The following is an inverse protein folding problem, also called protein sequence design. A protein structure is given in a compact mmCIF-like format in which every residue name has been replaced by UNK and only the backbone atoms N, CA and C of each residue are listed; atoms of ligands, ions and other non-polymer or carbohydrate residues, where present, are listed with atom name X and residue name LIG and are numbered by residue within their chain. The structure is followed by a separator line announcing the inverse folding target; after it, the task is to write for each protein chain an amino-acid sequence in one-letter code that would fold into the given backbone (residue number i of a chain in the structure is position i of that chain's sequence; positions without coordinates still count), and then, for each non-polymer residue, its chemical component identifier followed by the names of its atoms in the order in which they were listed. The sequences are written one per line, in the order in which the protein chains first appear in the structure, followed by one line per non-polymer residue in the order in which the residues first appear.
data_IF_873531351769
#
_entry.id   IF_873531351769
#
_cell.length_a   1.000
_cell.length_b   1.000
_cell.length_c   1.000
_cell.angle_alpha   90.00
_cell.angle_beta   90.00
_cell.angle_gamma   90.00
#
_symmetry.space_group_name_H-M   'P 1'
#
loop_
_entity.id
_entity.type
_entity.pdbx_description
1 polymer ?
#
# COMPACT_ATOMS: atom_id res chain seq x y z
N UNK A 1 0.56 19.14 23.57
CA UNK A 1 1.15 17.31 23.01
C UNK A 1 -0.60 17.02 22.13
N UNK A 2 -1.65 17.17 22.24
CA UNK A 2 -2.37 17.00 20.97
C UNK A 2 -1.98 17.94 19.44
N UNK A 3 -1.64 18.79 19.43
CA UNK A 3 -1.66 19.36 18.43
C UNK A 3 -0.44 19.04 17.32
N UNK A 4 0.82 18.82 18.21
CA UNK A 4 1.88 18.37 17.72
C UNK A 4 1.64 16.59 16.63
N UNK A 5 0.81 15.89 17.56
CA UNK A 5 0.56 14.51 17.36
C UNK A 5 -0.12 14.59 15.79
N UNK A 6 -1.18 15.94 15.84
CA UNK A 6 -1.97 15.93 14.75
C UNK A 6 -1.27 16.79 13.04
N UNK A 7 -0.55 17.51 13.63
CA UNK A 7 0.33 17.58 12.91
C UNK A 7 1.41 16.58 12.39
N UNK A 8 2.30 15.98 13.06
CA UNK A 8 3.03 14.47 12.35
C UNK A 8 1.86 13.84 11.60
N UNK A 9 1.13 13.07 12.14
CA UNK A 9 0.12 12.74 11.36
C UNK A 9 -0.78 13.47 10.18
N UNK A 10 -0.83 14.38 9.91
CA UNK A 10 -0.91 15.18 8.74
C UNK A 10 0.35 15.14 7.83
N UNK A 11 1.00 15.48 8.23
CA UNK A 11 2.71 15.50 7.32
C UNK A 11 3.00 14.44 6.77
N UNK A 12 2.44 12.95 8.04
CA UNK A 12 2.34 11.60 7.69
C UNK A 12 1.36 11.38 5.96
N UNK A 13 0.80 11.76 6.36
CA UNK A 13 -0.61 11.54 4.86
C UNK A 13 0.34 12.36 3.91
N UNK A 14 0.66 13.80 3.73
CA UNK A 14 1.33 14.64 3.11
C UNK A 14 2.42 13.92 2.28
N UNK A 15 3.58 12.94 3.61
CA UNK A 15 4.58 12.20 2.81
C UNK A 15 4.39 11.16 2.25
N UNK A 16 2.86 10.45 2.69
CA UNK A 16 2.54 9.52 1.43
C UNK A 16 1.53 10.19 0.04
N UNK A 17 1.12 10.92 0.15
CA UNK A 17 0.84 11.80 -0.92
C UNK A 17 1.50 12.35 -1.87
N UNK A 18 2.50 12.60 -1.64
CA UNK A 18 3.80 13.10 -2.48
C UNK A 18 4.87 12.36 -2.69
N UNK A 19 4.46 10.97 -2.17
CA UNK A 19 5.62 9.90 -2.67
C UNK A 19 4.69 8.88 -3.54
N UNK A 20 5.37 8.16 -4.31
CA UNK A 20 4.86 6.77 -4.89
C UNK A 20 4.60 5.65 -4.19
N UNK A 21 3.44 5.03 -4.30
CA UNK A 21 2.80 5.44 -6.21
C UNK A 21 1.87 6.26 -6.37
N UNK A 22 1.56 7.29 -5.73
CA UNK A 22 0.66 8.58 -5.79
C UNK A 22 1.72 9.40 -6.69
N UNK A 23 0.10 10.00 -7.60
CA UNK A 23 1.12 10.50 -9.16
C UNK A 23 1.55 12.02 -8.97
N UNK A 24 0.86 12.68 -7.76
CA UNK A 24 1.78 13.74 -7.00
C UNK A 24 3.05 14.15 -7.01
N UNK A 25 3.61 12.70 -6.83
CA UNK A 25 5.27 12.30 -6.36
C UNK A 25 6.08 12.68 -7.47
N UNK A 26 5.18 12.70 -9.10
CA UNK A 26 6.24 13.11 -10.17
C UNK A 26 5.48 14.58 -10.35
N UNK A 27 4.98 15.41 -9.37
CA UNK A 27 4.87 16.88 -9.83
C UNK A 27 6.45 17.69 -9.49
N UNK A 28 6.74 18.01 -10.30
CA UNK A 28 8.25 19.11 -10.60
C UNK A 28 8.36 19.85 -9.18
N UNK A 29 7.29 20.10 -8.90
CA UNK A 29 7.84 20.73 -7.24
C UNK A 29 8.42 19.82 -6.28
N UNK A 30 7.40 18.48 -6.24
CA UNK A 30 7.35 17.57 -5.39
C UNK A 30 8.84 16.59 -5.52
N UNK A 31 9.90 17.13 -5.75
CA UNK A 31 10.83 16.21 -6.24
C UNK A 31 11.20 15.67 -4.99
N UNK A 32 12.55 14.57 -5.47
CA UNK A 32 13.23 13.97 -4.24
C UNK A 32 13.32 14.24 -2.98
N UNK A 33 13.77 15.56 -3.24
CA UNK A 33 14.75 16.46 -2.01
C UNK A 33 13.52 17.10 -1.04
N UNK A 34 12.35 17.31 -1.88
CA UNK A 34 11.57 17.98 -1.02
C UNK A 34 11.10 16.75 0.12
N UNK A 35 10.66 15.74 -0.49
CA UNK A 35 10.43 14.09 -0.33
C UNK A 35 11.62 13.94 1.43
N UNK A 36 12.69 13.62 0.97
CA UNK A 36 13.65 13.59 1.86
C UNK A 36 13.81 14.63 3.01
N UNK A 37 13.48 15.99 2.94
CA UNK A 37 13.32 17.22 3.88
C UNK A 37 12.72 16.70 4.52
N UNK A 38 11.25 16.54 4.14
CA UNK A 38 10.09 16.55 5.00
C UNK A 38 9.84 14.46 5.78
N UNK A 39 10.32 13.52 5.19
CA UNK A 39 11.04 12.80 5.97
C UNK A 39 11.87 12.58 7.19
N UNK A 40 12.92 13.81 6.81
CA UNK A 40 13.50 14.22 8.04
C UNK A 40 13.34 14.84 9.18
N UNK A 41 12.43 15.27 8.94
CA UNK A 41 11.74 16.35 9.77
C UNK A 41 10.39 15.22 10.77
N UNK A 42 10.14 14.35 9.94
CA UNK A 42 9.07 13.53 10.73
C UNK A 42 9.55 12.83 11.62
N UNK A 43 10.89 12.44 11.11
CA UNK A 43 12.06 11.88 12.04
C UNK A 43 11.98 12.22 13.48
N UNK A 44 12.07 13.67 12.71
CA UNK A 44 12.88 14.11 14.23
C UNK A 44 11.62 14.85 15.02
N UNK A 45 10.44 15.31 14.59
CA UNK A 45 9.33 15.39 14.99
C UNK A 45 8.63 13.71 15.65
N UNK A 46 8.79 12.53 15.46
CA UNK A 46 8.64 11.42 16.31
C UNK A 46 9.75 10.82 17.13
N UNK A 47 10.77 11.56 17.06
CA UNK A 47 11.64 11.41 18.09
C UNK A 47 11.59 12.41 19.69
N UNK A 48 10.97 13.69 18.94
CA UNK A 48 10.31 14.36 20.03
C UNK A 48 9.06 13.91 20.80
N UNK A 49 8.60 13.27 19.78
CA UNK A 49 7.23 12.48 20.54
C UNK A 49 7.62 11.26 21.78
N UNK A 50 8.68 10.86 21.11
CA UNK A 50 8.96 9.16 22.16
C UNK A 50 10.48 9.39 22.29
N UNK A 51 11.20 10.01 23.13
CA UNK A 51 12.29 10.16 23.32
C UNK A 51 12.87 8.90 24.34
N UNK A 52 12.35 8.44 24.94
CA UNK A 52 13.21 6.83 25.68
C UNK A 52 12.69 5.87 24.93
N UNK A 53 14.50 5.59 24.11
CA UNK A 53 14.35 3.96 23.48
C UNK A 53 14.55 3.26 24.42
N UNK A 54 14.37 1.84 24.09
CA UNK A 54 14.76 0.77 24.44
C UNK A 54 16.00 0.10 24.19
N UNK A 55 16.47 -0.32 25.02
CA UNK A 55 18.09 -1.31 24.28
C UNK A 55 17.39 -1.91 22.64
N UNK A 56 17.14 -2.97 22.72
CA UNK A 56 16.40 -3.94 21.71
C UNK A 56 16.13 -2.50 20.10
N UNK A 57 15.39 -1.27 21.30
CA UNK A 57 15.50 -0.21 19.62
C UNK A 57 16.35 0.19 19.15
N UNK A 58 17.71 0.62 20.08
CA UNK A 58 18.62 0.89 19.83
C UNK A 58 19.53 0.41 18.56
N UNK A 59 19.47 -0.85 19.01
CA UNK A 59 20.25 -1.88 18.36
C UNK A 59 19.61 -2.03 16.74
N UNK A 60 18.34 -2.39 16.85
CA UNK A 60 17.94 -2.31 15.14
C UNK A 60 18.11 -0.73 14.95
N UNK A 61 18.21 0.04 15.38
CA UNK A 61 18.72 1.47 14.93
C UNK A 61 20.28 1.83 14.34
N UNK A 62 20.98 0.93 15.14
CA UNK A 62 22.19 0.88 14.59
C UNK A 62 22.59 -0.17 13.90
N UNK A 63 21.60 -1.23 13.68
CA UNK A 63 21.61 -2.37 12.26
C UNK A 63 21.79 -1.46 10.88
N UNK A 64 20.31 -0.66 11.21
CA UNK A 64 20.31 -0.13 9.91
C UNK A 64 20.85 0.99 9.22
N UNK A 65 21.68 1.51 10.24
CA UNK A 65 22.08 2.24 10.06
C UNK A 65 23.76 1.74 9.49
N UNK A 66 23.86 0.39 10.36
CA UNK A 66 25.45 -0.10 9.56
C UNK A 66 25.25 -0.50 8.14
N UNK A 67 23.77 -0.95 7.78
CA UNK A 67 23.32 -1.23 6.92
C UNK A 67 23.31 -0.44 5.33
N UNK A 68 22.92 0.63 5.40
CA UNK A 68 22.66 1.91 4.81
C UNK A 68 24.38 2.68 4.87
N UNK A 69 25.48 2.56 5.75
CA UNK A 69 26.54 2.73 6.03
C UNK A 69 27.31 1.73 4.20
N UNK A 70 27.09 0.48 4.18
CA UNK A 70 27.54 -0.49 3.71
C UNK A 70 27.10 -0.25 2.54
N UNK A 71 25.75 -0.04 2.11
CA UNK A 71 25.25 0.01 0.97
C UNK A 71 25.87 1.58 0.10
N UNK A 72 26.19 2.36 0.95
CA UNK A 72 26.30 3.85 0.50
C UNK A 72 28.35 3.45 -0.37
N UNK A 73 28.68 3.02 0.75
CA UNK A 73 30.39 2.37 0.46
C UNK A 73 30.41 1.56 -0.65
N UNK A 74 29.48 0.87 -0.99
CA UNK A 74 29.36 -0.20 -1.65
C UNK A 74 29.22 0.57 -3.48
N UNK A 75 28.57 1.65 -3.27
CA UNK A 75 28.19 2.54 -4.79
C UNK A 75 27.50 1.43 -5.59
N UNK A 76 26.71 0.59 -5.20
CA UNK A 76 25.85 0.11 -6.69
C UNK A 76 25.03 0.52 -6.74
N UNK A 77 24.24 1.41 -5.95
CA UNK A 77 23.29 2.80 -6.22
C UNK A 77 23.49 3.70 -6.67
N UNK A 78 22.89 4.87 -6.83
CA UNK A 78 23.02 6.24 -6.48
C UNK A 78 22.38 6.42 -4.88
N UNK A 79 23.50 7.17 -4.67
CA UNK A 79 22.60 7.83 -3.06
C UNK A 79 21.71 8.17 -2.82
N UNK A 80 20.89 9.17 -3.86
CA UNK A 80 19.57 9.58 -3.72
C UNK A 80 18.49 8.11 -3.85
N UNK A 81 18.81 7.38 -4.70
CA UNK A 81 18.10 5.77 -4.69
C UNK A 81 18.29 5.07 -3.39
N UNK A 82 19.27 5.24 -2.34
CA UNK A 82 19.83 4.07 -1.35
C UNK A 82 18.93 5.39 0.08
N UNK A 83 19.07 6.63 0.41
CA UNK A 83 18.85 7.11 0.94
C UNK A 83 17.29 7.30 1.09
N UNK A 84 16.37 7.45 -0.14
CA UNK A 84 14.92 6.99 -0.41
C UNK A 84 14.27 5.87 0.16
N UNK A 85 14.88 4.78 -0.34
CA UNK A 85 15.04 3.87 0.34
C UNK A 85 14.65 3.19 1.45
N UNK A 86 15.92 3.39 2.19
CA UNK A 86 15.94 3.50 3.58
C UNK A 86 14.94 4.33 4.01
N UNK A 87 14.86 5.50 3.92
CA UNK A 87 13.98 6.43 4.49
C UNK A 87 12.55 5.71 4.79
N UNK A 88 12.25 5.42 3.53
CA UNK A 88 10.53 4.26 3.93
C UNK A 88 10.85 3.96 5.17
N UNK A 89 12.11 2.50 6.02
CA UNK A 89 12.34 1.96 6.22
C UNK A 89 12.68 2.79 7.74
N UNK A 90 13.16 3.48 7.46
CA UNK A 90 13.39 4.63 9.00
C UNK A 90 11.57 5.36 9.50
N UNK A 91 11.13 5.33 8.58
CA UNK A 91 9.66 6.45 9.13
C UNK A 91 9.21 5.28 9.96
N UNK A 92 9.12 4.02 8.60
CA UNK A 92 7.95 3.32 9.01
C UNK A 92 8.41 2.95 10.42
N UNK A 93 9.36 2.22 10.57
CA UNK A 93 9.76 2.07 11.80
C UNK A 93 9.63 3.18 13.23
N UNK A 94 10.24 4.65 12.91
CA UNK A 94 9.95 5.29 14.25
C UNK A 94 8.27 5.72 14.29
N UNK A 95 7.48 5.73 13.29
CA UNK A 95 6.19 5.81 13.18
C UNK A 95 5.22 4.56 14.68
N UNK A 96 5.78 3.21 14.15
CA UNK A 96 5.50 2.03 14.65
C UNK A 96 5.81 2.21 16.14
N UNK A 97 7.11 2.56 16.66
CA UNK A 97 7.64 3.07 18.22
C UNK A 97 6.87 3.96 18.47
N UNK A 98 6.81 4.62 17.75
CA UNK A 98 6.13 6.37 18.82
C UNK A 98 4.36 5.77 18.95
N UNK A 99 3.58 5.27 18.05
CA UNK A 99 1.95 4.60 18.19
C UNK A 99 1.94 3.29 18.69
N UNK A 100 2.97 2.43 18.80
CA UNK A 100 2.49 1.32 19.99
C UNK A 100 2.85 2.00 21.45
N UNK A 101 3.22 2.90 21.52
CA UNK A 101 3.93 3.48 23.03
C UNK A 101 2.25 4.29 23.39
N UNK A 102 2.10 5.22 22.42
CA UNK A 102 1.00 6.26 22.97
C UNK A 102 -0.08 5.83 22.50
N UNK A 103 -1.12 5.24 22.36
CA UNK A 103 -2.55 4.78 22.31
C UNK A 103 -3.52 6.37 21.80
N UNK A 104 -3.42 7.35 22.45
CA UNK A 104 -3.80 8.81 21.79
C UNK A 104 -3.33 9.28 20.79
N UNK A 105 -1.60 8.86 20.61
CA UNK A 105 -0.94 9.15 18.76
C UNK A 105 -1.38 8.08 17.93
N UNK A 106 -2.02 6.77 18.57
CA UNK A 106 -2.34 5.70 17.78
C UNK A 106 -3.88 6.27 16.98
N UNK A 107 -4.84 6.57 18.02
CA UNK A 107 -6.25 6.68 17.84
C UNK A 107 -6.29 7.84 16.85
N UNK A 108 -5.83 8.93 17.23
CA UNK A 108 -5.63 10.18 16.60
C UNK A 108 -4.97 10.11 14.88
N UNK A 109 -3.75 8.92 14.39
CA UNK A 109 -3.32 8.85 13.29
C UNK A 109 -4.55 8.11 12.71
N UNK A 110 -4.81 7.00 13.31
CA UNK A 110 -6.03 6.58 12.71
C UNK A 110 -7.52 6.88 12.01
N UNK A 111 -7.80 8.15 13.30
CA UNK A 111 -8.82 8.96 12.96
C UNK A 111 -9.00 9.94 11.56
N UNK A 112 -7.52 10.20 11.21
CA UNK A 112 -7.13 11.05 10.40
C UNK A 112 -6.86 10.35 9.32
N UNK A 113 -6.78 9.00 9.24
CA UNK A 113 -5.77 8.30 8.36
C UNK A 113 -7.61 8.12 7.08
N UNK A 114 -8.44 7.42 8.24
CA UNK A 114 -9.97 7.06 7.81
C UNK A 114 -10.61 8.01 7.29
N UNK A 115 -10.33 9.54 7.76
CA UNK A 115 -10.79 10.51 7.31
C UNK A 115 -10.42 10.86 5.66
N UNK A 116 -9.12 11.02 5.82
CA UNK A 116 -8.23 10.72 4.44
C UNK A 116 -8.46 9.89 3.30
N UNK A 117 -8.73 8.30 3.87
CA UNK A 117 -9.06 7.28 2.97
C UNK A 117 -10.66 7.34 2.56
N UNK A 118 -11.44 8.01 3.44
CA UNK A 118 -12.65 8.25 3.06
C UNK A 118 -12.90 8.90 1.74
N UNK A 119 -12.52 10.10 1.77
CA UNK A 119 -12.13 11.25 0.30
C UNK A 119 -11.60 10.45 -0.43
N UNK A 120 -10.59 10.18 -0.24
CA UNK A 120 -10.26 9.56 -1.88
C UNK A 120 -10.90 8.45 -2.18
N UNK A 121 -11.82 7.64 -1.44
CA UNK A 121 -12.55 6.40 -2.10
C UNK A 121 -13.47 7.42 -2.26
N UNK A 122 -14.41 8.43 -2.01
CA UNK A 122 -15.52 9.46 -2.67
C UNK A 122 -14.79 9.85 -4.27
N UNK A 123 -14.32 10.38 -4.39
CA UNK A 123 -12.78 11.13 -5.82
C UNK A 123 -12.89 9.75 -6.56
N UNK A 124 -12.73 8.64 -5.89
CA UNK A 124 -12.37 7.31 -7.02
C UNK A 124 -13.59 6.67 -7.44
N UNK A 125 -14.83 6.90 -6.85
CA UNK A 125 -16.16 6.37 -7.10
C UNK A 125 -16.46 7.83 -8.25
N UNK A 126 -16.60 9.07 -8.14
CA UNK A 126 -16.58 10.13 -8.61
C UNK A 126 -16.02 9.91 -10.43
N UNK A 127 -14.92 9.58 -10.00
CA UNK A 127 -14.01 9.83 -11.36
C UNK A 127 -14.34 8.63 -12.11
N UNK A 128 -14.97 7.58 -11.58
CA UNK A 128 -15.00 6.06 -12.56
C UNK A 128 -16.52 6.53 -13.34
N UNK A 129 -17.50 7.34 -12.23
CA UNK A 129 -18.93 7.73 -13.07
C UNK A 129 -18.45 9.05 -14.29
N UNK A 130 -17.49 9.90 -13.97
CA UNK A 130 -17.39 10.90 -14.88
C UNK A 130 -16.70 10.37 -16.07
N UNK A 131 -15.59 8.97 -15.74
CA UNK A 131 -14.75 9.05 -17.01
C UNK A 131 -15.59 7.86 -18.08
N UNK A 132 -16.07 7.38 -17.29
CA UNK A 132 -17.05 5.95 -17.92
C UNK A 132 -18.29 6.62 -18.35
N UNK A 133 -19.40 7.49 -18.27
CA UNK A 133 -20.19 7.88 -18.75
C UNK A 133 -20.36 9.37 -19.39
N UNK A 134 -19.12 10.05 -19.65
CA UNK A 134 -19.02 11.18 -20.17
C UNK A 134 -17.69 11.26 -20.57
N UNK A 135 -17.62 11.91 -21.79
CA UNK A 135 -16.39 12.22 -22.31
C UNK A 135 -15.52 13.58 -21.66
N UNK A 136 -15.70 13.87 -20.52
CA UNK A 136 -15.08 14.73 -20.09
C UNK A 136 -13.75 14.61 -19.27
N UNK A 137 -12.46 15.01 -20.46
CA UNK A 137 -11.30 14.70 -20.12
C UNK A 137 -11.11 16.43 -19.79
N UNK A 138 -10.95 16.61 -18.53
CA UNK A 138 -10.73 17.89 -17.90
C UNK A 138 -9.02 17.75 -16.90
N UNK A 139 -8.25 18.10 -18.26
CA UNK A 139 -6.76 18.20 -18.07
C UNK A 139 -6.46 19.90 -16.83
N UNK A 140 -7.10 19.70 -15.75
CA UNK A 140 -7.05 20.89 -15.02
C UNK A 140 -5.39 21.06 -14.68
N UNK A 141 -4.96 20.22 -14.57
CA UNK A 141 -3.19 19.84 -14.43
C UNK A 141 -2.65 19.07 -15.64
N UNK A 142 -1.95 20.28 -16.11
CA UNK A 142 -1.28 19.46 -17.57
C UNK A 142 0.29 18.97 -16.62
N UNK A 143 -0.65 17.37 -16.42
CA UNK A 143 0.73 16.24 -16.76
C UNK A 143 1.15 16.22 -18.18
N UNK A 144 1.02 16.75 -19.39
CA UNK A 144 1.24 16.59 -20.46
C UNK A 144 2.71 17.01 -20.55
N UNK A 145 3.86 17.28 -19.62
CA UNK A 145 5.03 17.53 -19.45
C UNK A 145 5.98 16.24 -19.44
N UNK A 146 5.13 14.77 -18.82
CA UNK A 146 5.79 13.91 -18.20
C UNK A 146 4.80 12.61 -18.97
N UNK A 147 5.84 12.16 -20.53
CA UNK A 147 6.20 11.25 -20.78
C UNK A 147 6.17 9.93 -19.74
N UNK A 148 7.12 10.15 -18.62
CA UNK A 148 7.37 9.92 -17.35
C UNK A 148 6.34 9.07 -17.00
N UNK A 149 5.73 9.85 -16.88
CA UNK A 149 3.95 9.36 -15.98
C UNK A 149 3.22 8.79 -15.70
N UNK A 150 2.70 8.70 -17.37
CA UNK A 150 1.93 7.76 -17.49
C UNK A 150 2.06 6.87 -18.46
N UNK A 151 2.10 5.30 -18.62
CA UNK A 151 2.81 4.76 -19.76
C UNK A 151 1.99 4.83 -20.93
N UNK A 152 2.79 5.33 -21.93
CA UNK A 152 2.10 6.07 -23.44
C UNK A 152 1.32 5.17 -24.04
N UNK A 153 1.26 3.61 -23.42
CA UNK A 153 0.57 2.40 -24.04
C UNK A 153 -0.91 2.31 -23.44
N UNK A 154 -0.58 3.07 -21.83
CA UNK A 154 -2.41 3.23 -21.33
C UNK A 154 -2.96 4.19 -21.47
N UNK A 155 -4.02 3.85 -22.47
CA UNK A 155 -5.16 5.09 -22.41
C UNK A 155 -5.59 5.72 -21.04
N UNK A 156 -4.66 6.34 -20.58
CA UNK A 156 -5.61 7.09 -18.68
C UNK A 156 -6.68 8.54 -19.18
N UNK A 157 -7.19 8.14 -18.62
CA UNK A 157 -8.29 9.65 -18.67
C UNK A 157 -7.95 10.23 -17.30
N UNK A 158 -8.16 11.62 -17.10
CA UNK A 158 -7.61 12.65 -16.19
C UNK A 158 -9.07 13.24 -15.86
N UNK A 159 -9.26 13.43 -14.43
CA UNK A 159 -10.18 13.98 -13.86
C UNK A 159 -9.56 15.09 -12.92
N UNK A 160 -10.33 16.14 -12.21
CA UNK A 160 -9.45 16.52 -10.68
C UNK A 160 -10.23 15.50 -9.72
N UNK A 161 -11.22 15.00 -10.22
CA UNK A 161 -11.45 13.79 -9.04
C UNK A 161 -10.63 12.61 -9.09
N UNK A 162 -9.84 12.32 -9.72
CA UNK A 162 -8.94 11.23 -10.45
C UNK A 162 -8.66 10.68 -11.76
N UNK A 163 -7.77 9.39 -11.38
CA UNK A 163 -7.52 8.79 -13.23
C UNK A 163 -8.09 7.57 -13.17
N UNK A 164 -8.76 7.42 -14.46
CA UNK A 164 -9.34 5.69 -15.28
C UNK A 164 -8.12 5.43 -16.07
N UNK A 165 -7.82 4.20 -16.04
CA UNK A 165 -7.41 3.89 -17.10
C UNK A 165 -8.04 2.53 -18.07
N UNK A 166 -8.65 2.85 -19.02
CA UNK A 166 -9.65 2.47 -20.34
C UNK A 166 -9.02 1.00 -20.29
N UNK A 167 -9.86 -0.07 -19.70
CA UNK A 167 -9.81 -1.51 -20.32
C UNK A 167 -10.76 -2.34 -21.13
N UNK A 168 -10.74 -2.98 -22.44
CA UNK A 168 -11.29 -3.92 -23.09
C UNK A 168 -10.95 -5.27 -22.01
N UNK A 169 -12.92 -5.92 -21.58
CA UNK A 169 -12.74 -7.32 -21.06
C UNK A 169 -13.85 -7.61 -21.81
N UNK A 170 -13.08 -8.78 -23.33
CA UNK A 170 -13.82 -9.31 -24.15
C UNK A 170 -14.85 -8.36 -25.09
N UNK A 171 -16.02 -8.19 -24.75
CA UNK A 171 -17.06 -7.17 -25.14
C UNK A 171 -17.70 -5.83 -25.06
N UNK A 172 -16.98 -5.61 -23.57
CA UNK A 172 -17.15 -4.70 -22.61
C UNK A 172 -15.93 -4.02 -22.32
N UNK A 173 -15.89 -2.68 -22.68
CA UNK A 173 -14.58 -1.57 -22.32
C UNK A 173 -15.35 -0.76 -21.07
N UNK A 174 -14.40 -0.82 -19.46
CA UNK A 174 -14.50 -0.64 -18.49
C UNK A 174 -13.44 0.56 -18.61
N UNK A 175 -13.72 1.63 -17.84
CA UNK A 175 -12.69 2.53 -16.92
C UNK A 175 -12.91 1.92 -15.54
N UNK A 176 -11.19 1.70 -15.52
CA UNK A 176 -10.81 1.08 -14.36
C UNK A 176 -10.04 2.48 -13.51
N UNK A 177 -10.85 2.44 -11.95
CA UNK A 177 -9.96 3.75 -11.31
C UNK A 177 -8.89 3.51 -10.79
N UNK A 178 -7.87 4.23 -10.95
CA UNK A 178 -6.89 4.57 -10.36
C UNK A 178 -7.13 5.42 -8.99
N UNK A 179 -7.50 6.21 -9.32
CA UNK A 179 -8.16 7.48 -8.39
C UNK A 179 -6.41 8.17 -8.27
N UNK A 180 -5.97 8.37 -7.47
CA UNK A 180 -4.67 9.71 -7.40
C UNK A 180 -3.71 8.26 -7.14
N UNK A 181 -3.86 7.34 -7.73
CA UNK A 181 -1.96 6.27 -8.34
C UNK A 181 -1.68 6.04 -9.43
N UNK A 182 -0.81 5.77 -9.78
CA UNK A 182 -0.18 5.30 -11.05
C UNK A 182 -0.85 4.07 -11.83
N UNK A 183 -1.79 3.74 -11.22
CA UNK A 183 -2.28 1.94 -11.67
C UNK A 183 -3.58 1.72 -10.46
N UNK A 184 -4.19 1.11 -11.17
CA UNK A 184 -6.02 0.41 -10.61
C UNK A 184 -5.39 -0.50 -9.18
N UNK A 185 -4.25 -1.35 -10.02
CA UNK A 185 -3.80 -2.34 -8.59
C UNK A 185 -3.13 -1.82 -7.42
N UNK A 186 -2.45 -0.53 -7.81
CA UNK A 186 -2.00 0.68 -6.13
C UNK A 186 -3.39 0.93 -5.63
N UNK A 187 -4.13 1.41 -6.13
CA UNK A 187 -5.20 1.79 -5.59
C UNK A 187 -6.39 0.91 -4.68
N UNK A 188 -6.28 -0.47 -5.33
CA UNK A 188 -7.24 -1.55 -5.05
C UNK A 188 -6.26 -2.29 -3.67
N UNK A 189 -4.89 -1.75 -3.51
CA UNK A 189 -4.17 -2.57 -2.37
C UNK A 189 -4.36 -1.29 -1.30
N UNK A 190 -4.48 0.25 -1.70
CA UNK A 190 -4.81 1.22 -0.88
C UNK A 190 -6.51 0.91 0.06
N UNK A 191 -7.19 0.30 -0.87
CA UNK A 191 -8.95 0.48 -0.59
C UNK A 191 -8.64 -0.87 0.16
N UNK A 192 -7.99 -2.37 -0.06
CA UNK A 192 -8.27 -3.43 0.50
C UNK A 192 -7.79 -3.53 2.03
N UNK A 193 -6.33 -2.49 2.07
CA UNK A 193 -5.95 -2.25 3.44
C UNK A 193 -6.64 -1.23 4.33
N UNK A 194 -7.79 -0.61 3.70
CA UNK A 194 -8.57 0.45 4.62
C UNK A 194 -9.66 -0.47 4.98
N UNK A 195 -10.22 -1.06 3.80
CA UNK A 195 -11.22 -2.28 4.24
C UNK A 195 -10.85 -3.65 5.89
N UNK A 196 -9.34 -3.72 5.81
CA UNK A 196 -9.04 -4.08 6.85
C UNK A 196 -9.01 -3.33 8.34
N UNK A 197 -8.48 -2.11 8.60
CA UNK A 197 -8.48 -0.95 9.28
C UNK A 197 -9.89 -1.16 9.87
N UNK A 198 -10.89 -0.32 8.79
CA UNK A 198 -12.36 -0.21 9.21
C UNK A 198 -12.51 -1.70 9.91
N UNK A 199 -12.92 -2.77 9.58
CA UNK A 199 -13.65 -3.83 10.10
C UNK A 199 -12.66 -4.30 10.97
N UNK A 200 -11.74 -4.14 11.98
CA UNK A 200 -11.12 -4.18 12.83
C UNK A 200 -11.75 -2.78 13.87
N UNK A 201 -12.42 -2.02 13.88
CA UNK A 201 -12.68 -1.09 14.45
C UNK A 201 -13.76 -0.49 13.75
N UNK A 202 -15.30 -1.08 13.56
CA UNK A 202 -16.53 -1.28 13.29
C UNK A 202 -17.26 -0.20 14.35
N UNK A 203 -16.61 0.01 15.72
CA UNK A 203 -17.62 0.77 16.51
C UNK A 203 -17.17 2.06 16.51
N UNK A 204 -15.87 2.29 16.03
CA UNK A 204 -15.15 3.88 16.09
C UNK A 204 -15.84 4.62 14.36
N UNK A 205 -16.13 4.06 13.62
CA UNK A 205 -16.61 4.25 12.36
C UNK A 205 -17.17 4.03 11.57
N UNK A 206 -18.40 4.63 11.49
CA UNK A 206 -19.47 4.10 10.48
C UNK A 206 -19.88 3.76 9.58
N UNK A 207 -20.51 2.19 9.15
CA UNK A 207 -20.62 1.66 8.26
C UNK A 207 -20.41 2.14 6.45
N UNK A 208 -20.91 3.83 6.14
CA UNK A 208 -20.22 4.08 5.36
C UNK A 208 -18.71 4.05 5.10
N UNK A 209 -17.97 3.92 5.78
CA UNK A 209 -16.57 4.21 5.38
C UNK A 209 -16.25 3.35 4.74
N UNK A 210 -16.85 1.97 5.15
CA UNK A 210 -16.49 0.62 5.20
C UNK A 210 -17.16 0.38 3.32
N UNK A 211 -18.29 0.98 3.58
CA UNK A 211 -19.06 0.79 2.03
C UNK A 211 -18.33 1.59 0.85
N UNK A 212 -18.12 2.66 1.17
CA UNK A 212 -16.97 3.73 0.23
C UNK A 212 -16.15 3.02 0.34
N UNK A 213 -15.16 2.68 0.52
CA UNK A 213 -14.12 2.06 0.64
C UNK A 213 -13.82 0.45 -0.32
N UNK A 214 -15.52 -0.13 -0.07
CA UNK A 214 -15.29 -1.04 -0.47
C UNK A 214 -15.72 -1.16 -2.15
N UNK A 215 -16.90 0.21 -2.23
CA UNK A 215 -16.92 0.23 -3.81
C UNK A 215 -16.05 0.46 -4.64
N UNK A 216 -15.23 1.73 -3.92
CA UNK A 216 -14.11 2.26 -4.79
C UNK A 216 -13.01 0.98 -5.12
N UNK A 217 -12.98 0.15 -4.02
CA UNK A 217 -11.95 -1.34 -4.36
C UNK A 217 -12.48 -1.87 -5.91
N UNK A 218 -13.72 -2.01 -5.37
CA UNK A 218 -14.19 -2.79 -6.86
C UNK A 218 -14.00 -2.17 -8.55
N UNK A 219 -14.36 -0.79 -8.41
CA UNK A 219 -14.18 -0.28 -9.45
C UNK A 219 -12.53 -0.24 -9.82
N UNK A 220 -11.75 -0.29 -9.16
CA UNK A 220 -10.36 -0.30 -9.96
C UNK A 220 -10.14 -1.90 -10.80
N UNK A 221 -11.16 -2.88 -10.68
CA UNK A 221 -10.91 -3.82 -11.67
C UNK A 221 -10.13 -4.71 -11.45
N UNK A 222 -9.31 -4.31 -10.36
CA UNK A 222 -8.07 -5.43 -9.89
C UNK A 222 -8.11 -6.70 -9.55
N UNK A 223 -7.41 -7.81 -10.09
CA UNK A 223 -7.28 -9.08 -9.65
C UNK A 223 -6.98 -9.07 -8.68
N UNK A 224 -6.20 -8.60 -7.88
CA UNK A 224 -5.57 -9.11 -6.76
C UNK A 224 -6.26 -8.56 -5.49
N UNK A 225 -7.18 -7.67 -5.72
CA UNK A 225 -8.42 -6.57 -4.94
C UNK A 225 -9.06 -7.66 -4.73
N UNK A 226 -9.84 -8.37 -6.07
CA UNK A 226 -10.78 -9.23 -5.72
C UNK A 226 -10.28 -10.26 -5.06
N UNK A 227 -8.82 -10.98 -4.70
CA UNK A 227 -8.55 -11.96 -4.56
C UNK A 227 -7.95 -11.67 -2.57
N UNK A 228 -7.94 -10.48 -2.53
CA UNK A 228 -7.64 -10.21 -1.45
C UNK A 228 -8.86 -9.92 -0.48
N UNK A 229 -9.87 -9.33 -1.37
CA UNK A 229 -11.35 -9.05 -0.49
C UNK A 229 -12.00 -10.55 -0.66
N UNK A 230 -11.96 -11.68 -0.96
CA UNK A 230 -12.70 -12.92 -0.47
C UNK A 230 -11.92 -13.40 0.55
N UNK A 231 -10.62 -13.06 0.47
CA UNK A 231 -9.93 -13.58 2.21
C UNK A 231 -10.36 -12.34 3.26
N UNK A 232 -10.43 -11.18 2.79
CA UNK A 232 -11.27 -10.28 3.75
C UNK A 232 -12.39 -11.27 4.21
N UNK A 233 -13.34 -11.82 3.24
CA UNK A 233 -14.49 -11.57 3.78
C UNK A 233 -14.77 -12.94 4.39
N UNK A 234 -13.82 -14.10 3.92
CA UNK A 234 -14.04 -15.31 4.75
C UNK A 234 -13.43 -15.30 6.38
N UNK A 235 -12.44 -14.37 6.74
CA UNK A 235 -11.44 -14.23 7.74
C UNK A 235 -12.01 -13.59 8.50
N UNK A 236 -12.62 -12.21 8.23
CA UNK A 236 -12.52 -11.25 9.07
C UNK A 236 -14.13 -11.01 9.08
N UNK A 237 -15.10 -10.94 8.35
CA UNK A 237 -16.11 -11.00 8.47
C UNK A 237 -17.03 -12.52 8.99
N UNK A 238 -18.09 -12.17 10.06
CA UNK A 238 -18.49 -12.73 10.70
C UNK A 238 -20.18 -13.46 9.57
N UNK A 239 -20.16 -14.10 9.49
CA UNK A 239 -21.29 -14.75 8.61
C UNK A 239 -22.70 -14.29 8.68
N UNK A 240 -23.29 -14.04 9.66
CA UNK A 240 -24.32 -13.19 9.93
C UNK A 240 -24.48 -11.42 9.21
N UNK A 241 -23.98 -11.04 9.02
CA UNK A 241 -23.84 -9.81 8.26
C UNK A 241 -24.02 -9.65 6.67
N UNK A 242 -23.56 -10.86 6.03
CA UNK A 242 -22.94 -10.95 5.00
C UNK A 242 -23.16 -10.91 3.72
N UNK A 243 -24.61 -11.67 3.58
CA UNK A 243 -25.53 -12.37 2.42
C UNK A 243 -25.78 -10.87 1.33
N UNK A 244 -25.86 -9.57 1.54
CA UNK A 244 -26.14 -8.79 0.83
C UNK A 244 -24.93 -8.26 0.23
N UNK A 245 -23.57 -8.16 0.64
CA UNK A 245 -22.27 -8.04 0.23
C UNK A 245 -21.45 -9.28 -0.51
N UNK A 246 -21.80 -10.59 -0.18
CA UNK A 246 -21.35 -11.62 -0.38
C UNK A 246 -22.27 -11.97 -1.51
N UNK A 247 -23.54 -11.60 -2.18
CA UNK A 247 -24.02 -11.90 -2.82
C UNK A 247 -23.77 -11.54 -4.07
N UNK A 248 -23.48 -9.28 -4.10
CA UNK A 248 -22.97 -8.68 -4.86
C UNK A 248 -21.38 -9.37 -5.31
N UNK A 249 -20.55 -9.80 -4.27
CA UNK A 249 -19.64 -10.13 -4.55
C UNK A 249 -19.26 -11.59 -5.39
N UNK A 250 -20.64 -12.55 -4.88
CA UNK A 250 -20.03 -13.95 -5.47
C UNK A 250 -20.89 -13.15 -6.91
N UNK A 251 -21.86 -12.40 -6.93
CA UNK A 251 -22.13 -11.83 -8.71
C UNK A 251 -21.32 -11.33 -9.03
N UNK A 252 -20.33 -10.44 -8.61
CA UNK A 252 -19.29 -9.85 -9.77
C UNK A 252 -18.46 -10.87 -9.92
N UNK A 253 -18.28 -11.87 -9.37
CA UNK A 253 -16.48 -12.89 -9.40
C UNK A 253 -17.74 -13.66 -10.80
N UNK A 254 -19.00 -13.99 -10.26
CA UNK A 254 -19.59 -14.92 -11.11
C UNK A 254 -19.75 -14.79 -12.34
N UNK A 255 -20.06 -13.22 -12.51
CA UNK A 255 -20.16 -12.49 -13.67
C UNK A 255 -18.91 -12.20 -14.73
N UNK A 256 -17.96 -12.41 -13.95
CA UNK A 256 -16.32 -11.94 -14.21
C UNK A 256 -15.95 -13.49 -14.70
N UNK A 257 -16.35 -15.04 -14.03
CA UNK A 257 -15.43 -15.83 -14.22
C UNK A 257 -17.29 -16.46 -15.65
N UNK A 258 -18.09 -16.16 -15.51
CA UNK A 258 -19.10 -16.39 -16.35
C UNK A 258 -18.72 -15.55 -17.61
N UNK A 259 -18.45 -14.50 -18.07
CA UNK A 259 -18.23 -14.03 -19.04
C UNK A 259 -16.65 -14.08 -19.46
N UNK A 260 -15.98 -15.22 -18.73
CA UNK A 260 -14.02 -15.57 -19.04
C UNK A 260 -14.53 -16.92 -19.33
N UNK A 261 -15.48 -17.84 -19.06
CA UNK A 261 -15.88 -18.99 -19.29
C UNK A 261 -16.76 -19.52 -20.37
N UNK A 262 -17.98 -18.74 -20.60
CA UNK A 262 -18.26 -18.50 -21.84
C UNK A 262 -17.99 -18.16 -23.17
N UNK A 263 -16.43 -17.50 -23.22
CA UNK A 263 -15.64 -17.56 -23.94
C UNK A 263 -14.89 -18.49 -24.52
N UNK A 264 -14.78 -19.70 -23.68
CA UNK A 264 -13.18 -20.48 -24.12
C UNK A 264 -13.39 -21.89 -24.38
N UNK A 265 -13.44 -22.34 -25.93
CA UNK A 265 -12.83 -23.50 -26.34
C UNK A 265 -11.79 -23.96 -25.60
N UNK A 266 -11.49 -25.26 -25.46
CA UNK A 266 -10.62 -25.71 -25.10
C UNK A 266 -8.79 -25.36 -25.41
N UNK A 267 -9.12 -25.47 -26.71
CA UNK A 267 -7.68 -24.90 -27.49
C UNK A 267 -7.56 -23.18 -27.48
N UNK A 268 -8.84 -22.05 -27.69
CA UNK A 268 -8.69 -20.95 -27.30
C UNK A 268 -8.17 -20.83 -25.65
N UNK A 269 -8.54 -21.33 -24.86
CA UNK A 269 -7.40 -20.93 -23.09
C UNK A 269 -6.03 -21.17 -23.77
N UNK A 270 -5.08 -21.74 -24.13
CA UNK A 270 -3.69 -20.85 -24.60
C UNK A 270 -3.57 -19.83 -25.59
N UNK A 271 -4.01 -19.36 -26.30
CA UNK A 271 -4.09 -18.18 -27.19
C UNK A 271 -4.75 -17.15 -25.85
N UNK A 272 -5.69 -17.38 -24.94
CA UNK A 272 -5.83 -17.00 -24.32
C UNK A 272 -4.95 -16.40 -23.00
N UNK A 273 -4.00 -17.22 -22.44
CA UNK A 273 -2.97 -16.91 -21.52
C UNK A 273 -2.30 -15.72 -22.10
N UNK A 274 -1.94 -15.86 -23.59
CA UNK A 274 -0.70 -15.19 -24.26
C UNK A 274 -1.54 -13.56 -24.18
N UNK A 275 -2.87 -13.39 -24.65
CA UNK A 275 -3.41 -11.81 -24.66
C UNK A 275 -4.12 -11.11 -23.03
N UNK A 276 -3.50 -12.17 -22.22
CA UNK A 276 -3.24 -11.72 -20.46
C UNK A 276 -2.21 -11.46 -20.67
N UNK A 277 -2.10 -10.48 -19.40
CA UNK A 277 -0.61 -10.12 -18.58
C UNK A 277 -0.05 -10.83 -17.89
N UNK A 278 -0.75 -12.12 -17.85
CA UNK A 278 -0.09 -13.44 -16.99
C UNK A 278 1.03 -13.76 -17.53
N UNK A 279 1.37 -13.93 -18.93
CA UNK A 279 2.36 -14.30 -19.46
C UNK A 279 3.73 -13.16 -19.71
N UNK A 280 3.30 -12.41 -20.15
CA UNK A 280 4.38 -11.20 -19.64
C UNK A 280 5.34 -10.75 -18.21
N UNK A 281 4.10 -11.35 -17.40
CA UNK A 281 4.53 -11.16 -16.06
C UNK A 281 5.18 -12.57 -15.73
N UNK A 282 4.85 -13.82 -16.24
CA UNK A 282 6.10 -14.50 -15.99
C UNK A 282 7.63 -15.00 -16.31
N UNK A 283 7.14 -14.18 -17.71
CA UNK A 283 8.52 -14.18 -18.63
C UNK A 283 9.19 -13.42 -17.47
N UNK A 284 9.20 -12.21 -17.31
CA UNK A 284 9.84 -11.04 -16.41
C UNK A 284 10.12 -11.36 -15.06
N UNK A 285 9.55 -12.39 -14.25
CA UNK A 285 9.89 -13.06 -13.56
C UNK A 285 11.33 -13.84 -13.83
N UNK A 286 10.32 -14.98 -14.78
CA UNK A 286 11.83 -16.28 -15.12
C UNK A 286 12.69 -15.29 -15.84
N UNK A 287 13.06 -14.49 -15.91
CA UNK A 287 14.28 -13.69 -16.91
C UNK A 287 15.28 -12.97 -15.55
N UNK A 288 14.59 -12.62 -14.53
CA UNK A 288 15.28 -12.09 -13.36
C UNK A 288 15.45 -13.28 -12.51
N UNK A 289 15.40 -14.55 -12.73
CA UNK A 289 15.29 -15.89 -12.04
C UNK A 289 16.75 -15.98 -12.34
N UNK A 290 16.85 -15.83 -13.78
CA UNK A 290 17.71 -16.30 -14.44
C UNK A 290 18.94 -15.57 -14.64
N UNK A 291 19.07 -14.08 -13.91
CA UNK A 291 19.73 -13.25 -13.55
C UNK A 291 20.50 -13.63 -12.32
N UNK A 292 19.27 -13.91 -11.59
CA UNK A 292 19.58 -14.49 -10.14
C UNK A 292 20.78 -15.65 -9.99
N UNK A 293 20.92 -16.66 -10.81
CA UNK A 293 21.04 -17.69 -11.04
C UNK A 293 22.40 -17.67 -11.29
N UNK A 294 22.64 -16.55 -12.08
CA UNK A 294 24.14 -16.54 -12.15
C UNK A 294 25.16 -15.45 -11.11
N UNK A 295 24.25 -14.73 -10.24
CA UNK A 295 24.88 -13.98 -9.41
C UNK A 295 25.80 -14.17 -8.59
N UNK A 296 27.01 -13.34 -8.59
CA UNK A 296 27.96 -13.96 -7.34
C UNK A 296 27.07 -13.72 -5.78
N UNK A 297 27.90 -14.51 -4.72
CA UNK A 297 27.60 -14.85 -3.28
C UNK A 297 27.33 -13.03 -2.79
N UNK A 298 27.98 -12.43 -3.05
CA UNK A 298 27.79 -10.62 -2.90
C UNK A 298 27.13 -10.05 -3.06
N UNK A 299 26.17 -10.23 -4.44
CA UNK A 299 25.18 -10.18 -5.34
C UNK A 299 23.93 -10.66 -4.10
N UNK A 300 23.76 -11.77 -4.00
CA UNK A 300 22.75 -12.48 -3.38
C UNK A 300 22.71 -11.95 -1.95
N UNK A 301 23.51 -11.60 -1.14
CA UNK A 301 23.38 -10.93 0.10
C UNK A 301 23.08 -9.63 -0.07
N UNK A 302 23.29 -9.11 -0.63
CA UNK A 302 23.37 -7.31 -0.54
C UNK A 302 23.06 -6.66 -2.16
N UNK A 303 22.49 -7.68 -3.21
CA UNK A 303 21.37 -7.54 -4.48
C UNK A 303 21.97 -6.62 -4.96
N UNK A 304 21.69 -6.31 -6.56
CA UNK A 304 21.98 -6.02 -7.65
C UNK A 304 22.01 -4.01 -7.65
N UNK A 305 21.24 -3.38 -6.72
CA UNK A 305 20.87 -2.20 -5.97
C UNK A 305 19.71 -1.85 -6.64
N UNK A 306 19.95 -0.40 -6.10
CA UNK A 306 18.02 -0.11 -6.19
C UNK A 306 17.82 1.02 -7.08
N UNK A 307 16.48 0.38 -7.68
CA UNK A 307 16.19 1.08 -9.76
C UNK A 307 17.36 0.37 -10.12
N UNK A 308 18.08 -0.43 -10.43
CA UNK A 308 18.93 -0.86 -10.95
C UNK A 308 18.62 -1.86 -12.26
N UNK A 309 17.24 -2.53 -11.69
CA UNK A 309 16.46 -3.90 -12.66
C UNK A 309 16.83 -3.55 -14.34
N UNK A 310 16.08 -1.89 -14.19
CA UNK A 310 15.69 -1.30 -15.68
C UNK A 310 17.23 -1.54 -16.84
N UNK A 311 18.29 -1.62 -16.26
CA UNK A 311 19.42 -1.80 -16.87
C UNK A 311 19.56 -3.29 -17.37
N UNK A 312 18.61 -4.27 -16.62
CA UNK A 312 18.90 -5.73 -16.99
C UNK A 312 17.66 -5.72 -17.95
N UNK A 313 16.97 -4.93 -18.23
CA UNK A 313 15.65 -5.63 -18.74
C UNK A 313 16.05 -4.61 -19.84
N UNK A 314 15.94 -5.49 -21.28
CA UNK A 314 15.57 -4.82 -22.70
C UNK A 314 14.16 -4.38 -23.03
N UNK A 315 13.42 -4.33 -21.96
CA UNK A 315 11.91 -3.80 -22.43
C UNK A 315 12.02 -2.44 -22.73
N UNK A 316 10.97 -2.59 -24.12
CA UNK A 316 10.87 -1.04 -24.72
C UNK A 316 10.04 -0.36 -24.20
N UNK A 317 8.98 -0.86 -23.30
CA UNK A 317 8.30 -0.30 -22.38
C UNK A 317 8.65 0.29 -21.12
N UNK A 318 9.36 -0.71 -20.51
CA UNK A 318 10.17 0.26 -19.45
C UNK A 318 10.12 -1.14 -18.28
N UNK A 319 9.43 -1.60 -18.53
CA UNK A 319 8.60 -2.61 -17.29
C UNK A 319 9.56 -3.26 -16.27
N UNK A 320 9.37 -3.11 -15.26
CA UNK A 320 10.35 -3.50 -14.25
C UNK A 320 9.79 -5.36 -13.98
N UNK A 321 10.32 -6.30 -12.60
CA UNK A 321 9.81 -6.65 -12.26
C UNK A 321 8.04 -6.99 -11.96
N UNK A 322 7.28 -8.22 -12.53
CA UNK A 322 6.53 -8.24 -11.73
C UNK A 322 5.58 -8.69 -10.36
N UNK A 323 6.62 -9.36 -9.74
CA UNK A 323 6.65 -10.02 -8.69
C UNK A 323 8.08 -8.99 -7.35
N UNK A 324 6.72 -8.53 -6.61
CA UNK A 324 7.37 -7.34 -5.82
C UNK A 324 8.50 -8.46 -4.86
N UNK A 325 8.33 -9.65 -4.49
CA UNK A 325 9.35 -10.40 -3.68
C UNK A 325 10.28 -10.48 -4.26
N UNK A 326 10.34 -10.72 -5.73
CA UNK A 326 11.73 -11.03 -7.11
C UNK A 326 12.27 -9.17 -7.03
N UNK A 327 11.55 -7.93 -7.03
CA UNK A 327 12.24 -7.12 -6.73
C UNK A 327 12.39 -6.56 -5.48
N UNK A 328 12.25 -6.95 -4.21
CA UNK A 328 13.02 -7.12 -2.98
C UNK A 328 14.32 -7.62 -2.83
N UNK A 329 14.34 -9.11 -3.52
CA UNK A 329 15.50 -9.86 -3.44
C UNK A 329 16.32 -9.40 -4.16
N UNK A 330 16.06 -9.05 -5.32
CA UNK A 330 17.19 -8.71 -6.58
C UNK A 330 17.68 -7.20 -6.29
N UNK A 331 17.02 -6.42 -5.64
CA UNK A 331 17.59 -5.04 -5.45
C UNK A 331 18.19 -5.06 -4.19
N UNK A 332 17.70 -5.56 -3.01
CA UNK A 332 18.46 -5.86 -1.60
C UNK A 332 19.09 -6.79 -1.52
N UNK A 333 18.63 -7.94 -1.92
CA UNK A 333 19.35 -9.38 -1.53
C UNK A 333 18.68 -9.92 -0.28
N UNK A 334 19.52 -10.88 0.18
CA UNK A 334 18.64 -11.39 1.71
C UNK A 334 18.77 -10.95 2.83
N UNK A 335 19.54 -10.01 2.69
CA UNK A 335 19.99 -9.36 4.00
C UNK A 335 18.42 -8.26 4.24
N UNK A 336 18.29 -7.49 3.44
CA UNK A 336 17.35 -6.52 3.38
C UNK A 336 15.90 -7.07 3.55
N UNK A 337 15.98 -8.08 2.37
CA UNK A 337 14.69 -8.62 2.07
C UNK A 337 14.70 -9.53 3.99
N UNK A 338 14.99 -10.21 4.64
CA UNK A 338 14.69 -10.72 5.99
C UNK A 338 14.52 -9.31 7.03
N UNK A 339 14.79 -8.17 6.82
CA UNK A 339 14.79 -7.32 7.87
C UNK A 339 13.09 -6.64 7.25
N UNK A 340 13.13 -6.69 6.20
CA UNK A 340 11.74 -5.70 5.43
C UNK A 340 10.20 -6.91 6.08
N UNK A 341 10.89 -8.11 5.74
CA UNK A 341 9.88 -9.21 6.19
C UNK A 341 9.86 -9.03 7.92
N UNK A 342 10.53 -9.18 8.42
CA UNK A 342 10.68 -9.30 9.97
C UNK A 342 9.84 -7.90 10.56
N UNK A 343 10.28 -7.23 9.99
CA UNK A 343 10.07 -5.54 10.04
C UNK A 343 7.85 -5.54 10.00
N UNK A 344 7.47 -6.49 8.99
CA UNK A 344 6.23 -6.86 8.51
C UNK A 344 5.66 -8.05 9.47
N UNK A 345 6.41 -8.93 10.11
CA UNK A 345 6.22 -10.09 10.93
C UNK A 345 5.67 -8.79 12.43
N UNK A 346 6.83 -8.26 12.50
CA UNK A 346 6.49 -8.07 14.27
C UNK A 346 5.58 -6.54 14.31
N UNK A 347 5.13 -5.21 12.93
CA UNK A 347 4.14 -4.42 12.86
C UNK A 347 2.76 -5.32 13.59
N UNK A 348 2.65 -6.39 12.07
CA UNK A 348 1.36 -6.94 12.44
C UNK A 348 0.85 -7.65 13.82
N UNK A 349 1.98 -7.77 14.87
CA UNK A 349 1.16 -7.90 16.17
C UNK A 349 1.08 -9.22 15.80
N UNK A 350 1.30 -10.13 15.19
CA UNK A 350 0.43 -12.01 14.93
C UNK A 350 -0.63 -11.49 14.57
N UNK A 351 -0.95 -10.71 13.46
CA UNK A 351 -2.63 -10.67 12.69
C UNK A 351 -1.79 -11.27 11.25
N UNK A 352 -2.66 -12.93 11.48
CA UNK A 352 -1.96 -13.72 10.49
C UNK A 352 -2.61 -13.27 8.88
N UNK A 353 -4.23 -12.58 9.03
CA UNK A 353 -5.10 -12.24 8.24
C UNK A 353 -3.85 -11.16 7.45
N UNK A 354 -3.76 -9.94 8.00
CA UNK A 354 -3.11 -8.88 7.51
C UNK A 354 -1.56 -9.56 6.85
N UNK A 355 -0.86 -10.82 8.03
CA UNK A 355 0.12 -10.82 7.18
C UNK A 355 -0.31 -11.49 5.59
N UNK A 356 -0.47 -12.43 5.58
CA UNK A 356 -1.26 -13.20 4.42
C UNK A 356 -1.97 -12.29 3.04
N UNK A 357 -2.59 -11.08 3.54
CA UNK A 357 -3.03 -10.06 2.27
C UNK A 357 -1.48 -9.50 2.07
N UNK A 358 -0.78 -9.26 2.85
CA UNK A 358 0.45 -8.44 2.77
C UNK A 358 1.64 -9.19 1.75
N UNK A 359 1.55 -10.49 1.97
CA UNK A 359 2.00 -11.51 0.98
C UNK A 359 1.50 -11.78 -0.05
N UNK A 360 0.22 -11.38 -0.46
CA UNK A 360 -0.38 -11.61 -1.55
C UNK A 360 -0.11 -10.40 -2.38
N UNK A 361 -0.39 -9.04 -1.55
CA UNK A 361 0.15 -8.13 -2.28
C UNK A 361 1.60 -8.06 -2.67
N UNK A 362 2.35 -8.62 -1.81
CA UNK A 362 4.12 -8.77 -1.95
C UNK A 362 4.62 -9.54 -3.57
N UNK A 363 3.87 -10.34 -3.62
CA UNK A 363 3.94 -11.71 -4.95
C UNK A 363 3.29 -10.18 -6.01
N UNK A 364 2.58 -9.41 -5.88
CA UNK A 364 1.98 -8.80 -7.15
C UNK A 364 2.59 -6.93 -7.10
N UNK A 365 3.01 -6.84 -5.99
CA UNK A 365 3.55 -5.34 -6.33
C UNK A 365 4.81 -5.56 -5.00
N UNK A 366 5.80 -4.20 -5.29
CA UNK A 366 6.76 -3.79 -4.53
C UNK A 366 6.42 -3.22 -3.18
N UNK A 367 5.47 -3.32 -2.39
CA UNK A 367 4.64 -2.52 -1.42
C UNK A 367 5.34 -1.98 -0.40
N UNK A 368 6.64 -2.28 0.12
CA UNK A 368 7.45 -2.18 0.85
C UNK A 368 8.31 -0.70 0.80
N UNK A 369 8.19 -0.18 -0.63
CA UNK A 369 9.04 0.58 -1.10
C UNK A 369 7.67 2.02 -0.86
N UNK A 370 6.61 1.93 -0.21
CA UNK A 370 5.42 2.55 -0.29
C UNK A 370 5.16 3.08 1.37
N UNK A 371 5.11 4.61 1.85
CA UNK A 371 4.71 4.87 3.01
C UNK A 371 3.09 4.38 3.27
N UNK A 372 2.27 4.62 2.47
CA UNK A 372 0.73 4.21 2.86
C UNK A 372 1.15 2.87 3.19
N UNK A 373 2.02 1.74 2.71
CA UNK A 373 1.66 0.60 2.89
C UNK A 373 1.93 0.09 4.15
N UNK A 374 3.30 0.80 4.92
CA UNK A 374 3.51 0.52 5.98
C UNK A 374 2.63 1.24 7.06
N UNK A 375 1.92 2.63 6.62
CA UNK A 375 1.45 3.06 7.59
C UNK A 375 0.03 2.25 8.19
N UNK A 376 -0.17 1.43 6.71
CA UNK A 376 -1.44 0.38 7.05
C UNK A 376 -1.24 -0.95 7.99
N UNK A 377 -0.37 -1.50 7.47
CA UNK A 377 0.09 -2.68 8.10
C UNK A 377 0.46 -2.12 10.02
N UNK A 378 1.40 -0.63 10.11
CA UNK A 378 1.34 -0.35 11.43
C UNK A 378 -0.29 -0.24 12.42
N UNK A 379 -1.28 0.47 11.79
CA UNK A 379 -2.33 0.89 11.80
C UNK A 379 -3.15 -0.96 12.24
N UNK A 380 -3.12 -1.17 11.09
CA UNK A 380 -3.99 -2.56 11.17
C UNK A 380 -3.24 -3.76 12.25
N UNK A 381 -2.12 -3.52 12.59
CA UNK A 381 -1.18 -4.99 13.85
C UNK A 381 -1.57 -4.36 15.14
N UNK A 382 -1.74 -2.38 14.83
CA UNK A 382 -1.59 -2.20 16.40
C UNK A 382 -3.16 -2.47 17.04
N UNK A 383 -3.96 -2.07 16.33
CA UNK A 383 -5.55 -2.42 16.55
C UNK A 383 -5.57 -3.66 17.03
N UNK A 384 -4.99 -4.39 16.07
CA UNK A 384 -5.37 -5.87 16.42
C UNK A 384 -4.89 -6.05 18.54
N UNK A 385 -3.26 -5.69 18.35
CA UNK A 385 -2.96 -5.72 19.74
C UNK A 385 -3.84 -5.36 20.78
N UNK A 386 -4.23 -4.07 20.36
CA UNK A 386 -4.71 -3.53 21.31
C UNK A 386 -6.50 -4.42 21.93
N UNK A 387 -6.93 -4.65 20.93
CA UNK A 387 -7.99 -5.92 20.56
C UNK A 387 -7.92 -6.85 21.72
N UNK A 388 -6.56 -7.36 21.65
CA UNK A 388 -6.53 -8.91 22.14
C UNK A 388 -6.38 -8.39 23.80
N UNK A 389 -5.40 -7.51 24.10
CA UNK A 389 -5.37 -6.62 25.76
C UNK A 389 -6.56 -6.71 26.10
N UNK A 390 -6.99 -7.00 27.36
CA UNK A 390 -8.14 -7.10 28.44
C UNK A 390 -8.14 -6.15 28.79
N UNK A 391 -9.19 -4.71 28.68
CA UNK A 391 -8.66 -3.75 29.54
C UNK A 391 -9.03 -3.85 30.76
N UNK A 392 -7.82 -4.09 31.57
CA UNK A 392 -8.33 -4.04 33.03
C UNK A 392 -9.05 -2.88 33.70
N UNK A 393 -10.52 -3.77 33.91
CA UNK A 393 -11.71 -3.28 34.46
C UNK A 393 -11.66 -2.73 35.97
N UNK A 394 -10.01 -2.76 36.76
CA UNK A 394 -10.35 -1.81 37.48
C UNK A 394 -10.17 -0.63 37.71
N UNK A 395 -9.79 -0.01 36.48
CA UNK A 395 -10.34 2.08 36.45
C UNK A 395 -11.52 2.07 35.92
N UNK A 396 -12.55 1.09 35.55
CA UNK A 396 -13.85 1.53 35.54
C UNK A 396 -14.83 1.75 36.65
N UNK A 397 -14.20 0.94 37.68
CA UNK A 397 -14.81 1.25 38.86
C UNK A 397 -14.75 2.22 40.10
N UNK A 398 -13.70 3.36 39.54
CA UNK A 398 -13.70 4.77 40.06
C UNK A 398 -14.25 5.61 39.15
N UNK A 399 -15.12 5.55 38.20
CA UNK A 399 -15.72 6.83 37.36
C UNK A 399 -17.47 6.58 37.86
N UNK A 400 -17.80 5.50 38.71
CA UNK A 400 -19.14 5.85 39.20
C UNK A 400 -19.43 6.39 40.70
N UNK A 401 -18.57 6.86 40.99
CA UNK A 401 -18.48 7.53 42.31
C UNK A 401 -18.13 9.06 42.40
N UNK A 402 -18.59 9.53 40.89
CA UNK A 402 -19.16 11.28 40.78
C UNK A 402 -20.42 11.57 40.91
N UNK A 403 -21.64 10.42 41.72
CA UNK A 403 -22.67 10.87 41.62
C UNK A 403 -23.12 11.42 42.94
N UNK A 404 -22.59 11.29 43.70
CA UNK A 404 -22.62 11.86 45.22
C UNK A 404 -21.85 13.00 45.67
N UNK A 405 -21.33 13.63 44.49
CA UNK A 405 -20.59 15.32 44.86
C UNK A 405 -21.83 16.73 44.37
N UNK A 406 -22.43 16.04 43.39
CA UNK A 406 -24.20 17.08 43.45
C UNK A 406 -25.40 16.58 44.49
N UNK A 407 -24.99 17.00 46.03
CA UNK A 407 -25.93 17.14 46.81
C UNK A 407 -25.53 18.61 47.61
#
# INVERSE_FOLDING_TARGET
MHTRIKIISILLIALALISPPFVFSQLPFFGKEIRGLIGVVIILLLYLENTKFKFLEINFFILLMIILILEIFSQRSSLNNVLSAYAVIFVAYSIFRVLRTNNFSNETFLRLWIRFSFIISILAIISFFVNQFTNFNTSLVSFNSSESLFNPAYDYKISIFGFTVFKQFAFIGLERVSSFFTEPQYAGMFFAFNLLIISKNRNLFPIKYYLTSLLAGLLTFSLTFYLVLIIILILDLKFKQINVVLTVLMSSLLILIVSYLFNVNFESFNLHFSETSFLDRMERNFFAIEVLKDASISKLLFGHGINNFIKYSDDELGRGLSSGFLYLFFEFGILISCLVLFMSISFSNTNRTLLLISMIYLLAIPWYRYYFCWYAIILCGLNHYNYKRPVNVSNLKNKNTIKDLIS
#
